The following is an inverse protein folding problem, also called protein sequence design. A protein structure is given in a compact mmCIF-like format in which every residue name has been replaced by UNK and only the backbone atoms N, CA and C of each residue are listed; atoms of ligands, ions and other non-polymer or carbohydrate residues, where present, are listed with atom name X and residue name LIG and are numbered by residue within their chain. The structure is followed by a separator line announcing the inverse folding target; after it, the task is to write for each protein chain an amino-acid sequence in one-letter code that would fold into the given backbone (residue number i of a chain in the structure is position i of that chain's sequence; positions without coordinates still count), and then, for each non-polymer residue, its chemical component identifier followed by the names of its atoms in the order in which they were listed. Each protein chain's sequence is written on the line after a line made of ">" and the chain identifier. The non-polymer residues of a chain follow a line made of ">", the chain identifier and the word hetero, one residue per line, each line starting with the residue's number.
data_IF_483745394448
#
_entry.id   IF_483745394448
#
_cell.length_a   1.000
_cell.length_b   1.000
_cell.length_c   1.000
_cell.angle_alpha   90.00
_cell.angle_beta   90.00
_cell.angle_gamma   90.00
#
_symmetry.space_group_name_H-M   'P 1'
#
loop_
_entity.id
_entity.type
_entity.pdbx_description
1 polymer ?
#
# COMPACT_ATOMS: atom_id res chain seq x y z
N UNK A 1 -12.59 -36.12 73.30
CA UNK A 1 -11.79 -36.69 72.73
C UNK A 1 -11.94 -36.24 70.93
N UNK A 2 -11.04 -35.06 70.43
CA UNK A 2 -11.40 -34.63 69.03
C UNK A 2 -12.56 -34.24 68.59
N UNK A 3 -12.43 -32.73 68.44
CA UNK A 3 -13.48 -31.60 67.60
C UNK A 3 -12.82 -31.80 66.31
N UNK A 4 -13.35 -31.52 64.77
CA UNK A 4 -13.05 -31.59 63.51
C UNK A 4 -12.83 -29.93 63.57
N UNK A 5 -11.70 -29.39 63.64
CA UNK A 5 -11.63 -27.99 63.13
C UNK A 5 -10.16 -28.31 62.58
N UNK A 6 -9.81 -28.92 61.30
CA UNK A 6 -8.85 -29.11 60.97
C UNK A 6 -9.33 -29.24 59.15
N UNK A 7 -10.46 -29.33 58.86
CA UNK A 7 -10.89 -28.86 57.46
C UNK A 7 -11.43 -27.48 56.55
N UNK A 8 -11.61 -26.62 57.43
CA UNK A 8 -11.91 -25.07 57.36
C UNK A 8 -9.80 -24.39 56.93
N UNK A 9 -9.45 -24.85 57.36
CA UNK A 9 -8.09 -24.26 57.63
C UNK A 9 -7.52 -24.43 56.34
N UNK A 10 -7.26 -26.13 55.94
CA UNK A 10 -6.76 -26.63 54.96
C UNK A 10 -7.52 -25.71 53.01
N UNK A 11 -8.81 -25.98 53.60
CA UNK A 11 -9.97 -25.30 52.26
C UNK A 11 -9.55 -23.54 51.82
N UNK A 12 -8.90 -23.01 52.88
CA UNK A 12 -8.22 -21.76 53.23
C UNK A 12 -6.68 -21.22 52.58
N UNK A 13 -6.14 -22.35 52.95
CA UNK A 13 -4.82 -22.80 52.69
C UNK A 13 -5.13 -22.89 50.83
N UNK A 14 -5.36 -23.93 50.51
CA UNK A 14 -5.92 -23.97 48.72
C UNK A 14 -6.33 -23.03 47.95
N UNK A 15 -7.46 -22.15 48.63
CA UNK A 15 -6.88 -20.95 47.97
C UNK A 15 -6.57 -19.96 47.96
N UNK A 16 -5.46 -19.95 48.70
CA UNK A 16 -4.19 -18.61 49.04
C UNK A 16 -3.62 -19.40 48.08
N UNK A 17 -3.63 -20.72 47.48
CA UNK A 17 -2.46 -20.81 46.37
C UNK A 17 -2.70 -20.59 44.97
N UNK A 18 -3.95 -20.66 44.83
CA UNK A 18 -4.34 -20.03 43.40
C UNK A 18 -4.51 -18.47 43.32
N UNK A 19 -4.46 -17.52 43.82
CA UNK A 19 -4.59 -16.37 43.46
C UNK A 19 -3.27 -16.01 42.91
N UNK A 20 -2.20 -16.80 42.46
CA UNK A 20 -0.95 -15.92 41.69
C UNK A 20 -0.96 -16.27 39.96
N UNK A 21 -2.21 -16.24 39.64
CA UNK A 21 -2.17 -15.89 38.30
C UNK A 21 -1.59 -14.24 38.13
N UNK A 22 0.05 -14.52 37.70
CA UNK A 22 0.18 -13.56 37.17
C UNK A 22 -0.31 -12.84 36.36
N UNK A 23 -0.70 -11.71 36.15
CA UNK A 23 -1.57 -11.23 34.50
C UNK A 23 -0.59 -11.43 33.74
N UNK A 24 -0.80 -12.17 32.56
CA UNK A 24 0.23 -12.21 31.37
C UNK A 24 0.24 -10.91 30.93
N UNK A 25 2.14 -10.62 31.08
CA UNK A 25 2.94 -9.60 30.78
C UNK A 25 2.52 -9.50 29.51
N UNK A 26 1.56 -8.94 28.64
CA UNK A 26 1.19 -8.82 27.32
C UNK A 26 2.57 -7.96 26.67
N UNK A 27 3.39 -8.51 26.18
CA UNK A 27 4.17 -8.17 25.75
C UNK A 27 3.90 -7.35 24.28
N UNK A 28 4.58 -6.32 24.13
CA UNK A 28 4.29 -5.11 23.38
C UNK A 28 3.78 -5.70 21.76
N UNK A 29 1.87 -5.69 21.88
CA UNK A 29 1.52 -5.94 20.95
C UNK A 29 2.06 -5.39 19.93
N UNK A 30 2.87 -6.17 18.95
CA UNK A 30 2.92 -5.90 17.17
C UNK A 30 1.73 -5.29 16.56
N UNK A 31 1.43 -4.01 16.28
CA UNK A 31 0.39 -3.49 15.50
C UNK A 31 0.61 -3.97 14.23
N UNK A 32 1.59 -3.73 13.60
CA UNK A 32 1.71 -3.98 12.16
C UNK A 32 2.18 -5.32 11.86
N UNK A 33 2.15 -6.35 12.85
CA UNK A 33 1.48 -8.18 12.23
C UNK A 33 0.38 -8.30 12.15
N UNK A 34 -0.39 -7.31 12.78
CA UNK A 34 -1.95 -8.08 12.15
C UNK A 34 -2.71 -8.42 13.06
N UNK A 35 -2.79 -8.75 14.67
CA UNK A 35 -3.94 -9.06 14.79
C UNK A 35 -5.26 -8.60 15.41
N UNK A 36 -5.58 -7.57 15.25
CA UNK A 36 -6.42 -6.66 15.81
C UNK A 36 -7.15 -5.90 14.45
N UNK A 37 -8.38 -6.43 14.31
CA UNK A 37 -9.37 -5.69 13.46
C UNK A 37 -10.54 -4.48 14.51
N UNK A 38 -9.89 -3.95 15.26
CA UNK A 38 -10.53 -3.10 16.24
C UNK A 38 -10.44 -1.44 15.31
N UNK A 39 -11.32 -0.83 14.76
CA UNK A 39 -11.24 0.25 14.22
C UNK A 39 -11.33 1.59 15.34
N UNK A 40 -10.81 1.44 16.37
CA UNK A 40 -10.98 2.78 17.20
C UNK A 40 -9.75 3.85 16.75
N UNK A 41 -9.57 4.94 17.63
CA UNK A 41 -8.62 5.49 17.31
C UNK A 41 -7.55 5.95 17.60
N UNK A 42 -7.12 4.68 18.65
CA UNK A 42 -5.91 4.62 19.36
C UNK A 42 -5.34 3.58 18.41
N UNK A 43 -6.05 2.74 17.95
CA UNK A 43 -5.64 1.66 17.03
C UNK A 43 -5.12 2.30 15.55
N UNK A 44 -6.21 3.31 15.04
CA UNK A 44 -5.86 4.06 13.78
C UNK A 44 -4.43 4.53 13.93
N UNK A 45 -4.06 5.16 15.31
CA UNK A 45 -2.49 5.73 15.54
C UNK A 45 -1.85 5.01 15.59
N UNK A 46 -2.15 3.39 16.32
CA UNK A 46 -0.54 2.57 16.07
C UNK A 46 -0.25 1.71 14.80
N UNK A 47 -1.39 1.81 13.81
CA UNK A 47 -1.64 1.13 13.00
C UNK A 47 -0.40 2.28 12.12
N UNK A 48 -0.95 3.82 12.31
CA UNK A 48 -0.71 4.42 11.12
C UNK A 48 0.64 4.94 11.36
N UNK A 49 1.64 4.00 12.69
CA UNK A 49 2.79 4.26 12.99
C UNK A 49 3.41 3.08 11.70
N UNK A 50 2.79 2.41 11.36
CA UNK A 50 3.11 1.19 10.44
C UNK A 50 3.81 1.44 8.62
N UNK A 51 3.12 2.99 8.62
CA UNK A 51 2.98 3.03 7.42
C UNK A 51 4.49 3.59 7.29
N UNK A 52 5.21 4.14 8.17
CA UNK A 52 6.60 4.63 8.18
C UNK A 52 7.55 3.05 8.42
N UNK A 53 7.31 2.30 9.36
CA UNK A 53 8.29 1.81 9.71
C UNK A 53 8.17 0.45 8.97
N UNK A 54 7.22 -0.08 8.09
CA UNK A 54 7.19 -0.85 7.25
C UNK A 54 7.57 -0.44 5.67
N UNK A 55 9.06 -1.07 6.20
CA UNK A 55 10.13 -0.94 4.53
C UNK A 55 9.93 -2.42 3.44
N UNK A 56 9.97 -2.36 2.41
CA UNK A 56 10.11 -3.81 1.69
C UNK A 56 11.06 -4.64 2.16
N UNK A 57 12.13 -3.54 2.48
CA UNK A 57 13.35 -4.64 2.72
C UNK A 57 13.20 -5.38 3.85
N UNK A 58 12.45 -6.86 4.19
CA UNK A 58 13.40 -7.99 5.00
C UNK A 58 13.71 -8.31 6.08
N UNK A 59 12.40 -7.05 7.01
CA UNK A 59 11.69 -6.92 8.31
C UNK A 59 10.80 -7.58 8.72
N UNK A 60 10.73 -8.94 9.36
CA UNK A 60 10.01 -10.04 9.56
C UNK A 60 9.08 -9.73 10.83
N UNK A 61 8.77 -7.91 10.60
CA UNK A 61 8.00 -7.26 11.45
C UNK A 61 6.86 -6.77 10.81
N UNK A 62 6.23 -7.06 9.71
CA UNK A 62 5.65 -6.24 9.25
C UNK A 62 4.74 -7.44 8.40
N UNK A 63 3.42 -7.54 8.40
CA UNK A 63 2.30 -7.89 8.03
C UNK A 63 1.82 -6.75 6.70
N UNK A 64 2.54 -6.90 5.46
CA UNK A 64 1.79 -5.25 4.49
C UNK A 64 0.82 -5.59 4.16
N UNK A 65 0.20 -7.15 3.77
CA UNK A 65 -1.17 -7.18 3.30
C UNK A 65 -2.30 -6.92 3.90
N UNK A 66 -2.13 -7.44 5.58
CA UNK A 66 -3.00 -6.95 6.66
C UNK A 66 -3.03 -5.74 6.80
N UNK A 67 -2.12 -5.06 6.74
CA UNK A 67 -2.67 -3.30 7.03
C UNK A 67 -2.89 -3.37 6.13
N UNK A 68 -2.66 -3.31 4.66
CA UNK A 68 -2.86 -2.66 3.46
C UNK A 68 -4.85 -3.07 3.26
N UNK A 69 -4.98 -4.00 3.43
CA UNK A 69 -6.50 -4.61 4.00
C UNK A 69 -7.10 -3.57 5.19
N UNK A 70 -6.68 -3.58 6.45
CA UNK A 70 -7.49 -3.46 7.10
C UNK A 70 -7.54 -1.44 7.06
N UNK A 71 -6.86 -0.53 6.34
CA UNK A 71 -7.06 0.51 5.59
C UNK A 71 -8.25 0.77 5.01
N UNK A 72 -7.72 -0.16 3.70
CA UNK A 72 -9.26 -0.54 3.16
C UNK A 72 -10.22 -0.86 3.09
N UNK A 73 -10.49 -1.29 4.55
CA UNK A 73 -11.70 -2.16 4.80
C UNK A 73 -11.95 -0.83 6.04
N UNK A 74 -11.57 0.15 6.13
CA UNK A 74 -11.67 1.15 7.41
C UNK A 74 -12.41 1.78 6.86
N UNK A 75 -12.93 2.49 5.72
CA UNK A 75 -14.08 2.68 5.18
C UNK A 75 -15.47 2.47 5.32
N UNK A 76 -15.46 0.48 5.28
CA UNK A 76 -16.04 -0.16 5.60
C UNK A 76 -17.17 0.10 6.97
N UNK A 77 -16.28 0.34 7.94
CA UNK A 77 -16.14 1.06 8.90
C UNK A 77 -17.28 2.09 9.49
N UNK A 78 -16.26 3.29 8.69
CA UNK A 78 -17.16 4.33 8.66
C UNK A 78 -18.35 4.09 8.01
N UNK A 79 -18.50 3.42 7.00
CA UNK A 79 -20.27 3.87 6.54
C UNK A 79 -21.12 2.98 7.10
N UNK A 80 -20.71 1.74 8.48
CA UNK A 80 -21.58 1.03 9.35
C UNK A 80 -22.07 1.92 10.07
N UNK A 81 -21.36 2.60 11.02
CA UNK A 81 -21.97 3.50 12.14
C UNK A 81 -23.01 4.54 12.38
N UNK A 82 -23.00 4.98 10.65
CA UNK A 82 -24.30 5.79 9.79
C UNK A 82 -23.97 7.29 10.77
N UNK A 83 -23.61 7.99 11.28
CA UNK A 83 -23.89 9.15 12.13
C UNK A 83 -23.07 10.18 10.86
N UNK A 84 -22.73 11.53 11.12
CA UNK A 84 -21.90 12.50 10.07
C UNK A 84 -21.14 12.21 11.11
N UNK A 85 -19.67 11.58 10.75
CA UNK A 85 -19.01 11.52 11.74
C UNK A 85 -17.78 11.93 11.00
N UNK A 86 -16.72 13.13 11.72
CA UNK A 86 -15.87 13.23 11.11
C UNK A 86 -14.88 12.73 11.75
N UNK A 87 -13.25 11.92 11.55
CA UNK A 87 -12.02 11.82 11.83
C UNK A 87 -10.84 13.00 11.38
N UNK A 88 -10.49 13.37 12.65
CA UNK A 88 -8.87 14.81 12.22
C UNK A 88 -8.28 13.51 12.91
N UNK A 89 -7.68 12.94 12.32
CA UNK A 89 -6.00 12.56 12.63
C UNK A 89 -5.44 13.38 11.62
N UNK A 90 -3.33 13.32 11.55
CA UNK A 90 -2.39 13.44 11.20
C UNK A 90 -1.94 12.83 9.94
N UNK A 91 -2.53 11.64 9.71
CA UNK A 91 -2.57 10.98 9.00
C UNK A 91 -4.01 10.53 7.86
N UNK A 92 -5.00 10.56 8.73
CA UNK A 92 -6.82 10.44 7.98
C UNK A 92 -7.34 11.71 8.50
N UNK A 93 -7.97 11.89 7.68
CA UNK A 93 -9.01 12.48 7.79
C UNK A 93 -10.20 12.04 6.56
N UNK A 94 -11.47 11.97 7.30
CA UNK A 94 -12.43 11.53 6.86
C UNK A 94 -13.93 12.06 7.33
N UNK A 95 -14.58 12.42 5.85
CA UNK A 95 -15.94 12.68 6.45
C UNK A 95 -17.25 11.97 5.96
N UNK A 96 -17.97 11.65 6.56
CA UNK A 96 -19.20 10.62 6.38
C UNK A 96 -20.56 11.64 6.36
N UNK A 97 -21.42 11.84 5.38
CA UNK A 97 -22.30 12.93 5.06
C UNK A 97 -23.38 11.69 4.19
N UNK A 98 -24.58 12.65 4.85
CA UNK A 98 -25.95 11.91 4.21
C UNK A 98 -26.46 13.12 3.02
N UNK A 99 -26.46 12.60 2.17
CA UNK A 99 -26.80 13.46 0.90
C UNK A 99 -28.00 12.86 -0.01
N UNK A 100 -29.07 13.85 -0.13
CA UNK A 100 -30.01 13.23 -0.96
C UNK A 100 -29.66 12.66 -2.62
N UNK A 101 -30.46 11.67 -2.58
CA UNK A 101 -30.88 10.70 -4.11
C UNK A 101 -31.12 11.51 -5.07
N UNK A 102 -32.23 12.46 -4.70
CA UNK A 102 -33.15 13.28 -5.86
C UNK A 102 -32.50 14.73 -5.70
N UNK A 103 -31.37 14.94 -6.41
CA UNK A 103 -30.64 16.14 -6.09
C UNK A 103 -30.50 16.74 -7.64
N UNK A 104 -30.76 18.29 -8.02
CA UNK A 104 -30.63 18.68 -8.92
C UNK A 104 -28.89 19.26 -9.68
N UNK A 105 -28.67 18.92 -8.42
CA UNK A 105 -26.76 19.50 -9.13
C UNK A 105 -25.83 18.70 -8.47
N UNK A 106 -24.96 18.77 -8.69
CA UNK A 106 -23.46 18.03 -8.19
C UNK A 106 -22.85 18.30 -7.33
N UNK A 107 -22.63 17.55 -6.59
CA UNK A 107 -21.45 17.57 -5.16
C UNK A 107 -20.39 17.80 -5.41
N UNK A 108 -20.08 18.98 -4.96
CA UNK A 108 -18.61 19.52 -4.58
C UNK A 108 -17.44 19.59 -3.29
N UNK A 109 -16.84 18.71 -3.08
CA UNK A 109 -15.64 18.81 -1.11
C UNK A 109 -14.83 19.64 -1.91
N UNK A 110 -14.19 20.33 -1.01
CA UNK A 110 -12.60 20.39 -0.62
C UNK A 110 -12.11 19.29 0.00
N UNK A 111 -10.94 19.25 -0.83
CA UNK A 111 -10.07 18.37 0.06
C UNK A 111 -8.59 18.39 0.22
N UNK A 112 -8.62 19.85 0.68
CA UNK A 112 -7.36 20.25 1.53
C UNK A 112 -6.88 19.84 2.41
N UNK A 113 -5.63 19.64 2.69
CA UNK A 113 -4.69 18.40 3.38
C UNK A 113 -4.55 19.09 4.85
N UNK A 114 -4.91 20.19 5.07
CA UNK A 114 -5.15 21.03 6.09
C UNK A 114 -6.56 20.80 6.94
N UNK A 115 -7.83 20.42 6.49
CA UNK A 115 -8.99 20.32 7.05
C UNK A 115 -9.33 19.02 6.62
N UNK A 116 -10.59 18.56 7.36
CA UNK A 116 -11.33 17.43 7.46
C UNK A 116 -12.23 17.91 5.85
N UNK A 117 -12.36 17.09 4.86
CA UNK A 117 -13.49 17.40 3.90
C UNK A 117 -14.15 17.97 4.14
N UNK A 118 -15.20 19.01 3.36
CA UNK A 118 -15.88 19.84 3.61
C UNK A 118 -16.94 19.78 1.96
N UNK A 119 -17.99 19.76 2.14
CA UNK A 119 -18.87 20.22 0.96
C UNK A 119 -18.85 21.53 0.64
N UNK A 120 -18.41 22.17 -0.59
CA UNK A 120 -18.44 23.46 -1.48
C UNK A 120 -19.29 23.79 -1.97
N UNK A 121 -19.83 24.75 -1.94
CA UNK A 121 -20.64 25.51 -3.57
C UNK A 121 -20.11 25.49 -4.92
N UNK A 122 -20.41 25.04 -5.56
CA UNK A 122 -19.85 25.32 -7.20
C UNK A 122 -19.27 26.65 -7.37
N UNK A 123 -20.07 27.81 -7.52
CA UNK A 123 -19.32 29.14 -7.21
C UNK A 123 -18.36 29.75 -6.24
N UNK A 124 -18.42 29.32 -5.33
CA UNK A 124 -17.90 29.79 -3.94
C UNK A 124 -16.74 29.20 -3.86
N UNK A 125 -15.77 29.63 -3.47
CA UNK A 125 -14.28 29.31 -3.20
C UNK A 125 -13.78 28.54 -3.97
N UNK A 126 -12.92 28.21 -4.64
CA UNK A 126 -12.81 26.37 -6.15
C UNK A 126 -11.45 26.55 -5.24
N UNK A 127 -11.85 24.84 -4.51
CA UNK A 127 -10.76 25.08 -3.70
C UNK A 127 -9.69 24.28 -4.54
N UNK A 128 -8.13 24.60 -4.17
CA UNK A 128 -7.17 23.91 -5.03
C UNK A 128 -7.56 22.09 -5.27
N UNK A 129 -7.46 21.74 -3.80
CA UNK A 129 -7.94 20.45 -4.05
C UNK A 129 -9.20 19.96 -3.87
N UNK A 130 -10.13 19.59 -4.84
CA UNK A 130 -11.50 19.08 -5.08
C UNK A 130 -11.79 17.91 -5.74
N UNK A 131 -13.26 17.36 -5.06
CA UNK A 131 -13.80 16.31 -5.80
C UNK A 131 -15.28 16.73 -6.44
N UNK A 132 -15.59 16.44 -7.50
CA UNK A 132 -16.71 16.48 -8.13
C UNK A 132 -17.23 15.14 -8.30
N UNK A 133 -18.63 14.89 -7.12
CA UNK A 133 -19.52 13.62 -7.68
C UNK A 133 -20.99 14.10 -8.34
N UNK A 134 -20.92 13.55 -9.43
CA UNK A 134 -22.13 13.63 -10.64
C UNK A 134 -23.36 13.40 -10.13
N UNK A 135 -24.17 14.41 -10.40
CA UNK A 135 -25.58 14.38 -9.73
C UNK A 135 -26.07 12.74 -10.19
N UNK A 136 -26.04 12.53 -11.63
CA UNK A 136 -25.80 11.04 -12.10
C UNK A 136 -25.53 9.90 -11.43
N UNK A 137 -24.51 9.99 -10.64
CA UNK A 137 -24.44 8.84 -9.36
C UNK A 137 -25.45 9.10 -8.60
N UNK A 138 -26.00 9.92 -7.91
CA UNK A 138 -26.95 9.90 -6.87
C UNK A 138 -28.50 9.47 -7.56
N UNK A 139 -28.86 9.99 -8.37
CA UNK A 139 -29.81 9.16 -9.59
C UNK A 139 -30.02 8.14 -9.72
N UNK A 140 -29.00 7.44 -10.08
CA UNK A 140 -28.26 6.20 -10.07
C UNK A 140 -29.29 4.81 -8.88
N UNK A 141 -29.24 5.40 -7.59
CA UNK A 141 -28.93 5.34 -6.38
C UNK A 141 -30.45 5.41 -5.96
N UNK A 142 -31.41 6.45 -6.91
CA UNK A 142 -32.35 6.74 -5.81
C UNK A 142 -33.39 5.71 -5.74
N UNK A 143 -33.46 4.14 -6.57
CA UNK A 143 -34.32 3.01 -5.82
C UNK A 143 -35.56 3.35 -4.39
N UNK A 144 -35.37 2.89 -3.38
CA UNK A 144 -36.21 2.81 -2.32
C UNK A 144 -35.50 3.68 -1.23
N UNK A 145 -34.60 4.51 -1.61
CA UNK A 145 -33.80 5.29 -0.36
C UNK A 145 -33.97 6.71 -1.25
N UNK A 146 -34.32 7.84 -0.24
CA UNK A 146 -34.25 9.06 -0.17
C UNK A 146 -32.71 9.60 -0.37
N UNK A 147 -32.13 9.18 0.58
CA UNK A 147 -30.92 9.23 1.40
C UNK A 147 -29.98 8.58 0.99
N UNK A 148 -28.77 8.57 0.79
CA UNK A 148 -27.60 7.64 0.59
C UNK A 148 -26.37 8.18 1.30
N UNK A 149 -25.35 7.71 2.51
CA UNK A 149 -24.66 7.78 3.06
C UNK A 149 -23.00 7.99 2.03
N UNK A 150 -22.10 9.21 2.44
CA UNK A 150 -21.11 9.23 1.61
C UNK A 150 -20.14 9.10 2.30
N UNK A 151 -18.61 8.43 2.13
CA UNK A 151 -17.52 8.78 3.02
C UNK A 151 -17.00 9.15 1.59
N UNK A 152 -16.14 10.38 2.65
CA UNK A 152 -14.95 10.91 1.84
C UNK A 152 -13.59 10.91 2.74
N UNK A 153 -12.86 10.04 2.34
CA UNK A 153 -11.42 9.91 3.21
C UNK A 153 -10.59 10.58 2.40
N UNK A 154 -9.36 10.78 3.11
CA UNK A 154 -7.95 11.54 3.00
C UNK A 154 -7.03 11.00 3.34
N UNK A 155 -5.82 10.11 2.89
CA UNK A 155 -5.02 9.23 3.83
C UNK A 155 -3.68 9.41 3.19
N UNK A 156 -2.58 9.90 4.50
CA UNK A 156 -1.37 10.09 4.36
C UNK A 156 -0.83 8.97 4.19
N UNK A 157 -0.25 8.48 3.31
CA UNK A 157 0.78 7.08 3.24
C UNK A 157 2.21 7.25 3.99
N UNK A 158 2.01 8.53 4.03
CA UNK A 158 3.88 9.08 4.43
C UNK A 158 4.39 8.17 3.47
N UNK A 159 5.77 8.27 3.43
CA UNK A 159 6.90 8.42 2.69
C UNK A 159 7.26 6.80 2.85
N UNK A 160 6.72 6.34 3.21
CA UNK A 160 6.84 4.39 3.69
C UNK A 160 6.69 3.71 2.42
N UNK A 161 6.41 2.27 2.05
CA UNK A 161 5.96 1.12 0.89
C UNK A 161 5.17 0.20 1.35
N UNK A 162 3.94 0.86 2.51
CA UNK A 162 2.61 0.27 2.06
C UNK A 162 2.01 1.22 0.57
N UNK A 163 1.62 0.27 0.11
CA UNK A 163 0.79 0.94 -1.20
C UNK A 163 1.78 1.84 -2.35
N UNK A 164 2.73 0.99 -2.32
CA UNK A 164 3.87 1.77 -3.54
C UNK A 164 3.82 0.02 -4.29
N UNK A 165 3.68 -1.00 -3.97
CA UNK A 165 3.44 -2.27 -5.08
C UNK A 165 4.95 -2.66 -5.32
N UNK A 166 5.17 -3.88 -5.74
CA UNK A 166 5.98 -3.90 -6.08
C UNK A 166 7.41 -3.55 -7.69
N UNK A 167 6.30 -2.35 -8.20
CA UNK A 167 7.20 -1.66 -9.28
C UNK A 167 7.80 -0.34 -8.58
N UNK A 168 6.88 0.11 -7.91
CA UNK A 168 7.90 1.23 -7.44
C UNK A 168 8.46 1.84 -6.25
N UNK A 169 8.87 0.28 -5.66
CA UNK A 169 9.89 -0.39 -4.83
C UNK A 169 10.98 -0.43 -5.70
N UNK A 170 11.28 -0.40 -7.09
CA UNK A 170 12.62 -0.47 -7.58
C UNK A 170 13.02 0.43 -7.88
N UNK A 171 13.19 1.69 -7.12
CA UNK A 171 13.81 2.67 -6.91
C UNK A 171 14.32 3.37 -8.11
N UNK A 172 13.58 3.59 -9.05
CA UNK A 172 12.94 4.35 -10.40
C UNK A 172 12.30 5.65 -10.07
N UNK A 173 12.52 6.16 -9.35
CA UNK A 173 11.99 8.03 -8.69
C UNK A 173 10.85 8.05 -8.30
N UNK A 174 9.67 6.89 -8.79
CA UNK A 174 8.47 7.22 -8.60
C UNK A 174 8.05 7.17 -7.43
N UNK A 175 6.77 8.13 -6.96
CA UNK A 175 5.83 8.23 -6.33
C UNK A 175 4.72 8.79 -6.32
N UNK A 176 4.13 8.96 -4.95
CA UNK A 176 2.42 9.51 -5.07
C UNK A 176 2.40 10.85 -4.61
N UNK A 177 1.79 12.11 -5.29
CA UNK A 177 1.83 13.23 -5.17
C UNK A 177 1.38 13.48 -3.61
N UNK A 178 2.23 14.14 -2.73
CA UNK A 178 2.30 14.46 -1.61
C UNK A 178 2.23 13.18 -0.51
N UNK A 179 2.10 12.29 -0.48
CA UNK A 179 1.86 10.78 -0.35
C UNK A 179 0.26 11.16 -0.25
N UNK A 180 -0.49 11.14 -0.49
CA UNK A 180 -1.85 11.26 -0.72
C UNK A 180 -2.74 10.55 -0.97
N UNK A 181 -3.47 9.30 -0.61
CA UNK A 181 -4.57 8.71 -1.21
C UNK A 181 -6.15 9.23 -0.53
N UNK A 182 -6.76 9.34 -1.45
CA UNK A 182 -8.58 10.14 -1.53
C UNK A 182 -9.42 9.11 -1.93
N UNK A 183 -10.16 8.51 -1.20
CA UNK A 183 -11.18 7.30 -0.70
C UNK A 183 -12.57 8.20 -1.06
N UNK A 184 -13.27 7.27 -1.54
CA UNK A 184 -14.93 7.84 -2.43
C UNK A 184 -15.12 6.30 -1.60
N UNK A 185 -16.56 6.34 -1.19
CA UNK A 185 -17.68 5.33 -0.94
C UNK A 185 -18.95 6.02 -0.94
N UNK A 186 -19.70 5.44 -1.40
CA UNK A 186 -21.01 6.07 -0.97
C UNK A 186 -22.13 4.40 -0.93
N UNK A 187 -22.84 4.60 0.06
CA UNK A 187 -23.54 3.29 1.16
C UNK A 187 -22.50 2.23 1.15
N UNK A 188 -22.65 0.95 1.26
CA UNK A 188 -21.71 -0.48 1.61
C UNK A 188 -21.80 -0.98 -0.22
N UNK A 189 -22.12 -0.06 -0.92
CA UNK A 189 -21.81 -0.36 -2.75
C UNK A 189 -20.66 -0.35 -3.50
N UNK A 190 -20.52 -1.18 -4.10
CA UNK A 190 -19.01 -0.78 -5.06
C UNK A 190 -19.61 -0.29 -6.05
N UNK A 191 -19.56 0.73 -6.86
CA UNK A 191 -19.82 1.85 -7.62
C UNK A 191 -18.61 1.83 -8.83
N UNK A 192 -18.94 0.90 -10.12
CA UNK A 192 -18.42 1.16 -10.93
C UNK A 192 -19.23 1.36 -12.20
N UNK A 193 -18.50 1.88 -13.64
CA UNK A 193 -18.88 2.11 -14.96
C UNK A 193 -20.03 3.22 -15.15
N UNK A 194 -19.91 4.30 -14.27
CA UNK A 194 -20.02 5.84 -14.33
C UNK A 194 -20.55 6.04 -15.49
N UNK A 195 -21.75 6.10 -15.73
CA UNK A 195 -21.99 6.92 -17.04
C UNK A 195 -21.71 8.58 -17.41
N UNK A 196 -21.09 9.18 -16.42
CA UNK A 196 -20.72 10.45 -16.13
C UNK A 196 -19.51 10.46 -14.85
N UNK A 197 -18.86 10.49 -15.65
CA UNK A 197 -17.52 10.54 -14.07
C UNK A 197 -16.92 11.30 -13.18
N UNK A 198 -16.49 10.59 -12.27
CA UNK A 198 -16.26 11.98 -11.11
C UNK A 198 -14.90 12.77 -11.36
N UNK A 199 -14.81 14.16 -10.95
CA UNK A 199 -13.64 14.47 -10.77
C UNK A 199 -12.62 14.58 -9.52
N UNK A 200 -11.69 14.52 -9.96
CA UNK A 200 -10.69 14.54 -8.40
C UNK A 200 -9.68 15.63 -8.95
N UNK A 201 -9.73 17.36 -8.51
CA UNK A 201 -8.29 17.34 -8.50
C UNK A 201 -7.63 17.75 -7.58
N UNK A 202 -6.30 17.81 -7.95
CA UNK A 202 -4.79 17.27 -7.44
C UNK A 202 -4.37 18.63 -7.73
N UNK A 203 -4.05 19.48 -7.03
CA UNK A 203 -3.15 20.90 -6.96
C UNK A 203 -2.09 20.49 -6.87
N UNK A 204 -0.94 21.14 -7.67
CA UNK A 204 0.26 21.22 -7.57
C UNK A 204 1.05 22.16 -8.11
N UNK A 205 2.27 22.60 -8.15
CA UNK A 205 3.28 22.93 -9.13
C UNK A 205 3.16 22.31 -10.23
N UNK A 206 3.85 23.34 -11.01
CA UNK A 206 4.58 22.03 -12.60
C UNK A 206 5.21 21.50 -12.28
N UNK A 207 4.51 20.20 -13.13
CA UNK A 207 5.41 18.74 -13.23
C UNK A 207 6.84 19.29 -13.68
N UNK A 208 8.05 18.56 -13.43
CA UNK A 208 9.44 18.69 -14.76
C UNK A 208 9.04 18.34 -15.56
N UNK A 209 10.23 18.95 -16.61
CA UNK A 209 9.27 17.89 -17.78
C UNK A 209 9.46 16.81 -18.61
N UNK A 210 10.74 15.89 -17.46
CA UNK A 210 10.68 14.40 -16.59
C UNK A 210 9.99 13.72 -16.10
N UNK A 211 8.88 14.36 -16.00
CA UNK A 211 7.41 13.63 -15.02
C UNK A 211 6.58 13.54 -15.34
N UNK A 212 6.56 12.29 -15.80
CA UNK A 212 4.25 12.13 -16.10
C UNK A 212 3.74 11.48 -14.83
N UNK A 213 2.92 12.45 -15.10
CA UNK A 213 1.27 12.52 -13.75
C UNK A 213 0.31 10.81 -14.60
N UNK A 214 0.10 10.28 -14.02
CA UNK A 214 -1.07 8.88 -13.96
C UNK A 214 -1.83 9.50 -12.46
N UNK A 215 -3.06 9.39 -12.92
CA UNK A 215 -4.58 9.01 -12.09
C UNK A 215 -4.63 7.58 -12.15
N UNK A 216 -4.48 7.10 -10.91
CA UNK A 216 -4.38 6.16 -10.28
C UNK A 216 -5.32 5.40 -9.33
N UNK A 217 -5.83 4.07 -9.02
CA UNK A 217 -6.15 3.74 -7.75
C UNK A 217 -5.53 2.40 -7.55
N UNK A 218 -6.10 1.91 -6.00
CA UNK A 218 -5.29 0.65 -5.20
C UNK A 218 -5.71 -0.72 -6.03
N UNK A 219 -5.41 -1.15 -6.72
CA UNK A 219 -5.95 -2.45 -7.24
C UNK A 219 -5.70 -3.82 -6.77
N UNK A 220 -6.59 -4.39 -5.52
CA UNK A 220 -5.94 -5.53 -4.49
C UNK A 220 -5.99 -6.45 -5.61
N UNK A 221 -6.44 -6.72 -6.43
CA UNK A 221 -6.54 -7.58 -7.39
C UNK A 221 -5.49 -8.02 -8.48
N UNK A 222 -4.40 -6.57 -8.36
CA UNK A 222 -3.29 -7.03 -9.24
C UNK A 222 -2.09 -7.65 -8.18
N UNK A 223 -1.76 -9.13 -8.40
CA UNK A 223 -0.75 -9.39 -7.60
C UNK A 223 -0.90 -9.79 -6.50
N UNK A 224 0.35 -10.74 -5.81
CA UNK A 224 -0.09 -11.10 -4.05
C UNK A 224 -0.42 -10.07 -3.30
N UNK A 225 0.21 -8.61 -3.35
CA UNK A 225 -0.38 -7.64 -2.55
C UNK A 225 -0.49 -6.11 -3.06
N UNK A 226 -1.61 -6.20 -4.34
CA UNK A 226 -2.32 -5.66 -5.11
C UNK A 226 -1.10 -4.26 -5.66
N UNK A 227 -1.55 -3.75 -6.87
CA UNK A 227 -0.61 -2.95 -7.54
C UNK A 227 -1.85 -1.78 -7.82
N UNK A 228 -1.11 -0.45 -8.21
CA UNK A 228 -1.62 0.52 -9.07
C UNK A 228 -2.28 0.00 -10.75
N UNK A 229 -3.47 0.15 -10.33
CA UNK A 229 -4.44 0.40 -11.76
C UNK A 229 -4.49 2.45 -12.40
N UNK A 230 -4.17 2.41 -13.28
CA UNK A 230 -5.00 3.44 -14.38
C UNK A 230 -6.90 3.33 -14.77
N UNK A 231 -6.91 1.60 -14.94
CA UNK A 231 -8.64 1.42 -15.68
C UNK A 231 -9.59 2.49 -15.19
N UNK A 232 -10.22 3.03 -16.21
CA UNK A 232 -11.51 3.87 -15.95
C UNK A 232 -11.12 4.87 -15.60
N UNK A 233 -10.07 5.24 -15.19
CA UNK A 233 -9.62 6.91 -15.02
C UNK A 233 -8.74 7.64 -15.50
N UNK A 234 -9.36 8.64 -16.71
CA UNK A 234 -8.68 9.80 -17.25
C UNK A 234 -7.89 10.85 -16.66
N UNK A 235 -6.18 11.22 -17.77
CA UNK A 235 -5.59 11.78 -16.64
C UNK A 235 -5.62 13.50 -17.57
N UNK A 236 -5.71 14.33 -16.79
CA UNK A 236 -5.84 15.52 -17.59
C UNK A 236 -4.96 16.53 -16.78
N UNK A 237 -3.71 16.91 -17.19
CA UNK A 237 -2.35 17.70 -16.66
C UNK A 237 -2.92 18.93 -17.04
N UNK A 238 -3.08 20.03 -16.17
CA UNK A 238 -2.75 21.28 -16.05
C UNK A 238 -1.96 22.26 -15.42
N UNK A 239 -1.99 23.44 -15.81
CA UNK A 239 -0.59 24.21 -15.28
C UNK A 239 -0.78 24.09 -13.29
N UNK A 240 -1.70 24.31 -13.03
CA UNK A 240 -2.26 24.34 -11.28
C UNK A 240 -2.57 23.25 -10.98
N UNK A 241 -2.66 21.85 -11.85
CA UNK A 241 -3.01 20.78 -11.12
C UNK A 241 -3.39 20.05 -12.05
N UNK A 242 -3.91 18.66 -11.86
CA UNK A 242 -4.26 17.82 -12.62
C UNK A 242 -5.71 17.33 -12.19
N UNK A 243 -6.33 16.84 -13.23
CA UNK A 243 -7.98 16.94 -13.35
C UNK A 243 -7.71 14.88 -13.53
N UNK A 244 -8.19 14.45 -12.38
CA UNK A 244 -8.79 12.44 -12.60
C UNK A 244 -10.13 12.66 -13.29
N UNK A 245 -10.42 12.40 -14.37
CA UNK A 245 -11.83 11.25 -14.20
C UNK A 245 -11.99 10.06 -14.24
N UNK A 246 -12.76 9.85 -13.40
CA UNK A 246 -13.09 8.47 -13.20
C UNK A 246 -14.45 7.86 -13.00
N UNK A 247 -14.67 6.62 -13.22
CA UNK A 247 -16.18 6.20 -13.76
C UNK A 247 -16.26 4.95 -12.41
N UNK A 248 -15.25 5.11 -11.11
CA UNK A 248 -16.09 4.21 -10.23
C UNK A 248 -15.29 4.78 -8.90
N UNK A 249 -15.96 4.62 -7.68
CA UNK A 249 -15.47 4.75 -6.24
C UNK A 249 -14.48 3.93 -5.71
N UNK A 250 -13.37 4.44 -5.53
CA UNK A 250 -12.08 3.61 -4.87
C UNK A 250 -11.33 4.89 -3.77
N UNK A 251 -9.92 4.33 -3.98
CA UNK A 251 -8.84 5.32 -3.21
C UNK A 251 -7.74 5.25 -4.17
N UNK A 252 -8.38 6.59 -4.95
CA UNK A 252 -7.52 7.24 -5.65
C UNK A 252 -5.81 8.00 -5.45
N UNK A 253 -5.08 7.95 -6.36
CA UNK A 253 -3.75 8.55 -6.05
C UNK A 253 -3.16 9.12 -7.19
N UNK A 254 -2.86 10.17 -7.31
CA UNK A 254 -2.01 10.76 -8.17
C UNK A 254 -0.44 10.69 -8.64
N UNK A 255 0.25 9.79 -9.75
CA UNK A 255 1.35 8.97 -9.71
C UNK A 255 2.62 10.11 -10.30
N UNK A 256 3.46 9.81 -9.77
CA UNK A 256 4.36 10.89 -10.41
C UNK A 256 5.17 9.57 -10.67
N UNK A 257 5.73 9.37 -12.46
CA UNK A 257 6.62 8.49 -12.57
C UNK A 257 7.70 9.56 -14.00
N UNK A 258 9.22 8.57 -13.05
CA UNK A 258 10.15 9.54 -14.38
C UNK A 258 9.67 9.07 -16.02
N UNK A 259 9.79 10.26 -16.69
CA UNK A 259 9.86 9.73 -18.17
C UNK A 259 11.35 9.88 -18.19
N UNK A 260 12.13 8.64 -18.62
CA UNK A 260 13.20 8.54 -19.19
C UNK A 260 13.07 8.68 -21.04
N UNK A 261 13.25 9.81 -21.14
CA UNK A 261 13.06 10.60 -22.65
C UNK A 261 13.55 9.52 -23.49
N UNK A 262 13.20 8.95 -24.76
CA UNK A 262 13.18 7.72 -25.20
C UNK A 262 14.57 7.71 -25.92
N UNK A 263 14.85 8.85 -26.69
CA UNK A 263 16.32 9.03 -26.69
C UNK A 263 17.62 9.07 -25.51
N UNK A 264 17.08 9.18 -24.11
CA UNK A 264 18.28 9.07 -23.52
C UNK A 264 18.30 7.05 -22.89
N UNK A 265 17.11 6.53 -23.41
CA UNK A 265 16.88 5.26 -23.20
C UNK A 265 17.50 4.63 -24.64
N UNK A 266 17.74 4.68 -25.20
CA UNK A 266 18.00 4.14 -27.02
C UNK A 266 19.85 4.71 -26.24
N UNK A 267 19.75 6.18 -25.97
CA UNK A 267 21.75 6.25 -26.06
C UNK A 267 22.02 5.03 -24.63
N UNK A 268 21.47 5.12 -23.99
CA UNK A 268 21.50 3.80 -22.62
C UNK A 268 22.27 2.32 -22.83
N UNK A 269 20.87 2.20 -24.21
CA UNK A 269 20.97 1.13 -24.21
C UNK A 269 21.94 0.30 -24.93
N UNK A 270 22.57 1.63 -25.83
CA UNK A 270 23.34 1.19 -27.18
C UNK A 270 24.99 1.47 -26.55
N UNK A 271 24.76 2.06 -25.21
CA UNK A 271 26.21 2.04 -24.58
C UNK A 271 26.26 0.95 -23.76
N UNK A 272 25.38 0.60 -22.93
CA UNK A 272 25.30 -0.86 -22.63
C UNK A 272 25.66 -2.17 -23.93
N UNK A 273 24.93 -2.10 -24.50
CA UNK A 273 25.08 -3.17 -25.57
C UNK A 273 26.18 -3.39 -26.46
N UNK A 274 26.92 -1.99 -26.41
CA UNK A 274 28.52 -1.76 -26.87
C UNK A 274 29.58 -2.37 -25.48
N UNK A 275 29.18 -2.19 -24.55
CA UNK A 275 30.17 -2.52 -23.28
C UNK A 275 30.04 -4.24 -22.81
N UNK A 276 28.78 -4.97 -23.17
CA UNK A 276 28.13 -6.54 -23.43
C UNK A 276 29.17 -6.78 -24.27
N UNK A 277 29.27 -5.79 -25.95
CA UNK A 277 29.88 -6.43 -26.81
C UNK A 277 31.31 -6.63 -26.70
N UNK A 278 32.21 -5.35 -26.58
CA UNK A 278 33.66 -5.34 -25.86
C UNK A 278 33.85 -6.91 -25.23
N UNK A 279 33.26 -6.80 -23.86
CA UNK A 279 33.65 -7.88 -22.54
C UNK A 279 33.50 -9.08 -23.75
N UNK A 280 32.40 -9.46 -24.07
CA UNK A 280 32.11 -10.84 -24.59
C UNK A 280 33.33 -11.42 -25.34
N UNK A 281 34.21 -10.28 -26.38
CA UNK A 281 34.99 -10.45 -27.38
C UNK A 281 36.45 -10.39 -26.27
N UNK A 282 36.64 -9.65 -25.45
CA UNK A 282 37.62 -9.70 -24.13
C UNK A 282 37.88 -11.12 -23.26
N UNK A 283 36.31 -11.51 -23.21
CA UNK A 283 36.61 -13.34 -22.53
C UNK A 283 36.19 -14.07 -23.72
N UNK A 284 36.38 -13.87 -24.38
CA UNK A 284 36.40 -14.62 -25.96
C UNK A 284 37.94 -15.42 -26.07
N UNK A 285 38.79 -13.88 -25.78
CA UNK A 285 40.03 -14.03 -26.20
C UNK A 285 40.85 -14.44 -25.13
N UNK A 286 40.35 -14.01 -24.19
CA UNK A 286 40.93 -14.64 -22.75
C UNK A 286 40.61 -16.54 -22.71
N UNK A 287 39.54 -16.81 -22.80
CA UNK A 287 39.04 -18.36 -23.29
C UNK A 287 40.25 -18.95 -24.53
N UNK A 288 40.38 -18.41 -25.63
CA UNK A 288 41.33 -18.82 -26.37
C UNK A 288 42.81 -18.83 -26.07
N UNK A 289 43.30 -18.29 -25.54
CA UNK A 289 44.31 -18.10 -24.91
C UNK A 289 44.84 -18.79 -23.46
N UNK A 290 43.98 -19.17 -22.97
CA UNK A 290 43.68 -19.73 -21.89
C UNK A 290 44.00 -21.21 -22.44
N UNK A 291 42.85 -21.56 -23.48
CA UNK A 291 43.31 -23.37 -24.71
C UNK A 291 44.32 -23.17 -25.11
N UNK A 292 45.18 -22.53 -25.93
CA UNK A 292 46.60 -22.07 -26.12
C UNK A 292 47.32 -22.42 -24.94
N UNK A 293 47.45 -21.62 -24.10
CA UNK A 293 48.49 -21.99 -23.32
C UNK A 293 48.25 -22.93 -21.93
N UNK A 294 47.29 -23.65 -22.00
CA UNK A 294 47.06 -24.95 -21.44
C UNK A 294 47.96 -26.04 -21.85
N UNK A 295 48.82 -26.10 -21.18
CA UNK A 295 49.53 -27.21 -21.38
C UNK A 295 48.89 -28.34 -22.18
N UNK A 296 49.05 -29.08 -23.14
CA UNK A 296 48.63 -30.67 -23.20
C UNK A 296 48.71 -31.43 -22.28
N UNK A 297 47.85 -31.84 -21.60
CA UNK A 297 48.12 -32.83 -20.19
C UNK A 297 47.82 -34.17 -21.37
N UNK A 298 49.67 -34.56 -21.27
CA UNK A 298 49.43 -35.77 -21.93
C UNK A 298 48.24 -36.76 -21.71
N UNK A 299 47.46 -37.56 -22.67
CA UNK A 299 46.43 -38.67 -22.23
C UNK A 299 47.42 -39.36 -21.69
N UNK A 300 47.80 -39.36 -20.66
CA UNK A 300 48.31 -40.69 -19.52
C UNK A 300 46.75 -41.50 -19.13
N UNK A 301 46.36 -42.46 -19.52
CA UNK A 301 45.66 -43.23 -19.04
C UNK A 301 45.84 -43.36 -17.48
N UNK A 302 45.13 -43.10 -16.93
CA UNK A 302 44.66 -42.93 -14.82
C UNK A 302 44.29 -44.21 -15.18
N UNK A 303 44.75 -45.35 -15.30
CA UNK A 303 44.40 -46.56 -15.06
C UNK A 303 43.78 -46.30 -13.27
N UNK A 304 42.60 -46.80 -12.88
CA UNK A 304 42.59 -46.47 -11.54
C UNK A 304 43.33 -47.68 -10.22
N UNK A 305 44.19 -46.92 -10.33
CA UNK A 305 44.77 -48.41 -9.44
C UNK A 305 44.85 -48.11 -7.97
N UNK A 306 43.71 -49.01 -6.96
CA UNK A 306 43.16 -48.69 -6.01
C UNK A 306 44.63 -49.81 -5.24
N UNK A 307 45.62 -48.81 -4.73
CA UNK A 307 46.65 -49.28 -4.32
C UNK A 307 45.97 -49.61 -2.49
N UNK A 308 45.28 -51.15 -2.46
CA UNK A 308 44.76 -51.86 -1.26
C UNK A 308 46.42 -51.32 0.07
N UNK A 309 45.44 -50.93 0.90
CA UNK A 309 45.95 -51.20 2.61
C UNK A 309 45.91 -52.40 2.94
N UNK A 310 47.34 -53.08 2.76
CA UNK A 310 46.99 -54.25 3.66
C UNK A 310 48.61 -53.75 5.04
N UNK A 311 48.25 -54.51 5.80
CA UNK A 311 48.92 -54.06 7.26
C UNK A 311 50.53 -54.41 7.21
N UNK A 312 51.41 -53.66 8.03
CA UNK A 312 52.75 -54.82 8.54
C UNK A 312 52.27 -54.35 9.52
N UNK A 313 52.29 -55.35 10.55
CA UNK A 313 52.35 -56.14 11.88
C UNK A 313 54.09 -55.90 11.40
N UNK A 314 54.32 -55.76 12.58
CA UNK A 314 56.26 -56.15 13.31
C UNK A 314 56.11 -56.87 14.43
N UNK A 315 56.87 -57.96 14.81
CA UNK A 315 56.82 -58.50 16.22
C UNK A 315 58.18 -57.86 17.18
#
# INVERSE_FOLDING_TARGET
>A
MATPRGLGALLLLLLLLTSGQEKPTEGPRNTCLGSNNMYDIFNLNDKALCFTKCRQSGSNSCNVENLQRYWLNYEAHLMKEGLTQKVNTPFLKALVQNLSTNTAEDFYFSLEPSQVPRQVMKDEDKPPDRVRLPKSLFRSLTGNRSVVSLAITILDIGPGTLFKGPRLGLGDGSSVLNNRLVGLSVGQMRVTKLAEPLEIVFSHQRPPPNMTLTCVFWDVTKGPTGDWSSEGCSTEVRPEGTVCCCDHLTFFALLLRPTLDQSTVHILTRISQAGCGVSMIFLAFTIILYAFLRPARPDGHRHWECQQLRPLHHP
#
